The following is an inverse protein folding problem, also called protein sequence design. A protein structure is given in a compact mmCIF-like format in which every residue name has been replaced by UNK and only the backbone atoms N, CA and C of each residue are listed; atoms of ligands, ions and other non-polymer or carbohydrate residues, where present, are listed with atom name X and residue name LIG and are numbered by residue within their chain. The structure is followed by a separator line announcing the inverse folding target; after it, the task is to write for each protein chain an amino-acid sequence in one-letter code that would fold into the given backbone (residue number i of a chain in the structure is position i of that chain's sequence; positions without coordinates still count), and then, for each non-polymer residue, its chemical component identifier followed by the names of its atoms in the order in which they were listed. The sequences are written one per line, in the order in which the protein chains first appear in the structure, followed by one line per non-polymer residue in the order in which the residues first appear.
data_IF_627083108296
#
_entry.id   IF_627083108296
#
_cell.length_a   1.000
_cell.length_b   1.000
_cell.length_c   1.000
_cell.angle_alpha   90.00
_cell.angle_beta   90.00
_cell.angle_gamma   90.00
#
_symmetry.space_group_name_H-M   'P 1'
#
loop_
_entity.id
_entity.type
_entity.pdbx_description
1 polymer ?
#
# COMPACT_ATOMS: atom_id res chain seq x y z
N UNK A 1 -42.65 52.50 43.70
CA UNK A 1 -43.57 51.59 44.21
C UNK A 1 -44.70 52.62 43.10
N UNK A 2 -45.50 52.01 41.70
CA UNK A 2 -46.05 50.60 42.34
C UNK A 2 -46.62 49.95 40.98
N UNK A 3 -46.69 48.53 40.26
CA UNK A 3 -47.16 47.32 41.10
C UNK A 3 -47.41 46.22 40.03
N UNK A 4 -46.99 45.09 40.00
CA UNK A 4 -47.56 44.44 39.09
C UNK A 4 -49.33 44.03 39.29
N UNK A 5 -49.69 43.54 38.39
CA UNK A 5 -50.62 42.06 38.53
C UNK A 5 -49.81 40.91 38.08
N UNK A 6 -49.93 39.48 38.48
CA UNK A 6 -50.04 38.01 37.61
C UNK A 6 -51.21 37.68 37.20
N UNK A 7 -50.77 36.55 36.79
CA UNK A 7 -52.23 35.91 36.30
C UNK A 7 -52.68 35.75 34.86
N UNK A 8 -52.67 34.18 34.27
CA UNK A 8 -52.95 33.05 34.22
C UNK A 8 -52.86 32.40 33.23
N UNK A 9 -52.24 31.37 32.84
CA UNK A 9 -53.09 30.33 32.32
C UNK A 9 -52.53 30.73 30.25
N UNK A 10 -52.28 29.63 29.77
CA UNK A 10 -52.18 28.02 29.50
C UNK A 10 -52.57 27.92 27.43
N UNK A 11 -51.51 27.27 27.47
CA UNK A 11 -51.81 26.50 25.85
C UNK A 11 -50.71 26.25 25.12
N UNK A 12 -50.64 25.10 25.06
CA UNK A 12 -50.03 24.17 24.17
C UNK A 12 -48.90 24.39 23.03
N UNK A 13 -48.07 24.14 22.76
CA UNK A 13 -47.46 23.23 21.69
C UNK A 13 -47.40 23.67 20.54
N UNK A 14 -46.26 24.37 20.27
CA UNK A 14 -45.27 24.01 18.79
C UNK A 14 -44.33 24.49 18.82
N UNK A 15 -43.27 23.30 18.47
CA UNK A 15 -42.06 24.25 18.49
C UNK A 15 -41.73 24.15 16.67
N UNK A 16 -41.10 25.64 17.01
CA UNK A 16 -40.60 25.72 15.46
C UNK A 16 -39.20 25.23 15.60
N UNK A 17 -38.87 24.03 14.60
CA UNK A 17 -37.62 23.44 14.62
C UNK A 17 -36.62 24.59 13.05
N UNK A 18 -35.90 25.31 13.30
CA UNK A 18 -35.03 25.75 12.80
C UNK A 18 -34.75 24.85 11.26
N UNK A 19 -35.19 25.41 10.36
CA UNK A 19 -34.98 24.51 9.10
C UNK A 19 -33.03 24.60 8.36
N UNK A 20 -32.95 23.88 8.43
CA UNK A 20 -31.13 23.65 8.08
C UNK A 20 -30.75 22.22 7.92
N UNK A 21 -30.72 21.07 7.49
CA UNK A 21 -30.59 20.01 6.95
C UNK A 21 -29.53 20.09 6.28
N UNK A 22 -27.99 19.91 6.24
CA UNK A 22 -27.24 20.04 6.12
C UNK A 22 -26.93 19.19 4.78
N UNK A 23 -27.95 19.15 3.96
CA UNK A 23 -27.72 18.28 2.79
C UNK A 23 -26.74 19.06 1.80
N UNK A 24 -25.61 18.88 1.97
CA UNK A 24 -24.42 19.79 1.48
C UNK A 24 -22.83 19.25 2.04
N UNK A 25 -22.82 18.35 1.98
CA UNK A 25 -21.35 17.56 2.86
C UNK A 25 -21.53 16.06 2.87
N UNK A 26 -20.54 15.98 1.67
CA UNK A 26 -19.84 15.00 1.61
C UNK A 26 -20.72 13.16 0.12
N UNK A 27 -21.54 13.96 -0.66
CA UNK A 27 -21.14 13.46 -2.06
C UNK A 27 -19.73 13.48 -2.43
N UNK A 28 -18.77 12.62 -1.66
CA UNK A 28 -17.76 12.52 -2.14
C UNK A 28 -17.68 11.61 -3.68
N UNK A 29 -17.32 12.42 -4.86
CA UNK A 29 -17.32 11.81 -5.78
C UNK A 29 -17.13 10.48 -5.66
N UNK A 30 -16.98 9.73 -5.39
CA UNK A 30 -16.77 8.27 -5.72
C UNK A 30 -16.38 7.94 -7.35
N UNK A 31 -15.03 8.07 -7.44
CA UNK A 31 -14.83 7.38 -8.80
C UNK A 31 -14.91 6.27 -8.91
N UNK A 32 -15.81 6.25 -10.04
CA UNK A 32 -16.36 4.97 -10.78
C UNK A 32 -15.17 4.05 -10.75
N UNK A 33 -15.67 2.39 -10.63
CA UNK A 33 -14.66 1.29 -11.02
C UNK A 33 -14.02 1.84 -12.48
N UNK A 34 -14.68 2.07 -13.42
CA UNK A 34 -14.58 2.66 -14.67
C UNK A 34 -13.73 4.27 -14.59
N UNK A 35 -12.62 4.13 -14.20
CA UNK A 35 -11.94 5.01 -14.16
C UNK A 35 -10.75 5.01 -15.05
N UNK A 36 -9.50 5.59 -15.24
CA UNK A 36 -8.58 5.33 -16.63
C UNK A 36 -7.39 5.46 -15.59
N UNK A 37 -7.31 5.39 -13.77
CA UNK A 37 -6.39 4.43 -13.28
C UNK A 37 -6.51 3.04 -12.98
N UNK A 38 -7.45 2.60 -12.13
CA UNK A 38 -8.84 1.34 -12.41
C UNK A 38 -8.34 0.59 -13.97
N UNK A 39 -8.35 1.26 -15.56
CA UNK A 39 -8.02 0.27 -16.54
C UNK A 39 -6.96 0.22 -16.76
N UNK A 40 -6.00 1.30 -16.12
CA UNK A 40 -4.73 1.10 -16.55
C UNK A 40 -4.02 -0.08 -15.11
N UNK A 41 -4.35 -0.53 -14.20
CA UNK A 41 -4.49 -1.46 -13.30
C UNK A 41 -4.70 -2.66 -14.05
N UNK A 42 -5.57 -2.59 -14.65
CA UNK A 42 -6.75 -4.00 -15.22
C UNK A 42 -5.47 -4.56 -16.69
N UNK A 43 -5.33 -3.47 -17.00
CA UNK A 43 -4.50 -3.95 -18.47
C UNK A 43 -3.18 -4.07 -18.03
N UNK A 44 -2.75 -3.77 -16.89
CA UNK A 44 -0.82 -4.13 -16.43
C UNK A 44 -1.45 -5.78 -15.95
N UNK A 45 -2.34 -6.11 -15.30
CA UNK A 45 -2.63 -7.27 -14.34
C UNK A 45 -2.62 -8.49 -15.54
N UNK A 46 -3.82 -7.58 -16.70
CA UNK A 46 -3.92 -8.52 -18.16
C UNK A 46 -2.52 -9.01 -18.75
N UNK A 47 -1.50 -7.60 -18.98
CA UNK A 47 -0.12 -7.70 -19.24
C UNK A 47 0.80 -9.01 -18.97
N UNK A 48 0.28 -9.23 -17.66
CA UNK A 48 1.13 -10.14 -16.96
C UNK A 48 1.45 -11.64 -17.69
N UNK A 49 0.05 -12.30 -18.00
CA UNK A 49 0.09 -13.69 -18.31
C UNK A 49 1.09 -13.19 -19.81
N UNK A 50 0.49 -11.96 -21.08
CA UNK A 50 1.21 -11.75 -21.71
C UNK A 50 2.70 -12.01 -21.83
N UNK A 51 3.31 -11.25 -21.28
CA UNK A 51 4.46 -11.49 -20.39
C UNK A 51 5.18 -12.45 -20.48
N UNK A 52 4.84 -13.63 -19.73
CA UNK A 52 5.11 -14.66 -19.05
C UNK A 52 5.03 -15.40 -20.72
N UNK A 53 3.51 -15.26 -21.44
CA UNK A 53 4.11 -15.88 -22.71
C UNK A 53 5.22 -15.49 -23.59
N UNK A 54 5.20 -14.04 -23.74
CA UNK A 54 6.19 -13.96 -24.53
C UNK A 54 7.56 -14.42 -23.98
N UNK A 55 7.72 -13.87 -22.72
CA UNK A 55 9.46 -14.44 -22.63
C UNK A 55 9.88 -15.88 -22.44
N UNK A 56 8.73 -16.97 -22.10
CA UNK A 56 9.04 -18.32 -22.28
C UNK A 56 8.91 -19.06 -23.52
N UNK A 57 8.46 -17.65 -24.59
CA UNK A 57 8.22 -18.34 -26.00
C UNK A 57 9.37 -19.28 -26.40
N UNK A 58 9.19 -20.53 -27.12
CA UNK A 58 10.03 -21.03 -27.55
C UNK A 58 11.69 -20.98 -26.46
N UNK A 59 11.61 -21.47 -25.75
CA UNK A 59 12.12 -21.80 -24.64
C UNK A 59 13.11 -20.76 -24.35
N UNK A 60 12.68 -19.08 -24.41
CA UNK A 60 12.88 -18.16 -24.23
C UNK A 60 14.22 -17.46 -23.80
N UNK A 61 14.67 -18.21 -25.42
CA UNK A 61 16.20 -17.42 -25.41
C UNK A 61 16.26 -16.84 -27.11
N UNK A 62 14.91 -17.27 -27.66
CA UNK A 62 14.84 -16.21 -29.02
C UNK A 62 14.84 -14.82 -28.62
N UNK A 63 15.73 -13.84 -29.12
CA UNK A 63 16.07 -12.53 -29.17
C UNK A 63 14.62 -11.45 -29.70
N UNK A 64 14.59 -12.12 -30.44
CA UNK A 64 13.15 -11.30 -30.71
C UNK A 64 11.78 -11.47 -29.55
N UNK A 65 11.76 -12.21 -29.21
CA UNK A 65 10.71 -12.62 -27.70
C UNK A 65 10.79 -12.21 -27.36
N UNK A 66 12.47 -12.49 -26.48
CA UNK A 66 12.94 -11.54 -25.46
C UNK A 66 13.06 -9.78 -25.15
N UNK A 67 12.79 -9.29 -27.02
CA UNK A 67 12.85 -8.18 -27.12
C UNK A 67 11.23 -7.30 -26.59
N UNK A 68 10.63 -8.39 -27.18
CA UNK A 68 8.91 -8.08 -27.22
C UNK A 68 8.28 -8.65 -25.59
N UNK A 69 9.32 -9.23 -24.72
CA UNK A 69 9.19 -9.44 -23.35
C UNK A 69 9.75 -7.94 -22.50
N UNK A 70 10.75 -7.80 -23.12
CA UNK A 70 11.25 -6.30 -22.48
C UNK A 70 10.39 -5.58 -22.43
N UNK A 71 9.82 -5.25 -24.05
CA UNK A 71 8.91 -4.04 -24.46
C UNK A 71 7.44 -3.75 -23.49
N UNK A 72 6.94 -5.03 -22.99
CA UNK A 72 6.02 -5.33 -22.69
C UNK A 72 6.27 -5.14 -20.88
N UNK A 73 7.50 -5.47 -20.45
CA UNK A 73 7.97 -5.27 -19.03
C UNK A 73 7.91 -3.86 -18.80
N UNK A 74 8.72 -3.21 -19.59
CA UNK A 74 9.17 -1.41 -19.63
C UNK A 74 7.99 -0.82 -19.55
N UNK A 75 6.78 -1.06 -20.49
CA UNK A 75 5.19 -0.82 -20.58
C UNK A 75 5.07 -0.30 -18.94
N UNK A 76 4.83 -1.79 -18.84
CA UNK A 76 3.74 -2.24 -17.69
C UNK A 76 4.84 -1.42 -16.24
N UNK A 77 5.90 -1.41 -16.45
CA UNK A 77 6.54 -0.52 -14.86
C UNK A 77 6.63 0.71 -15.29
N UNK A 78 6.54 1.57 -16.19
CA UNK A 78 6.14 2.88 -17.08
C UNK A 78 4.52 3.12 -16.76
N UNK A 79 3.71 2.42 -17.18
CA UNK A 79 2.35 2.88 -17.13
C UNK A 79 1.85 2.83 -15.46
N UNK A 80 2.60 2.13 -14.72
CA UNK A 80 2.65 2.09 -12.90
C UNK A 80 2.99 3.47 -12.26
N UNK A 81 3.83 4.06 -13.04
CA UNK A 81 4.83 5.32 -12.26
C UNK A 81 3.21 6.37 -12.46
N UNK A 82 2.73 6.41 -14.14
CA UNK A 82 1.96 7.71 -14.72
C UNK A 82 0.49 7.09 -14.01
N UNK A 83 -0.06 6.00 -14.08
CA UNK A 83 -1.45 5.33 -12.94
C UNK A 83 -1.42 6.25 -11.89
N UNK A 84 -0.29 5.78 -11.04
CA UNK A 84 -0.10 6.04 -9.42
C UNK A 84 -0.05 7.63 -9.49
N UNK A 85 0.19 8.79 -10.10
CA UNK A 85 0.53 9.98 -10.58
C UNK A 85 -1.10 10.47 -10.82
N UNK A 86 -1.49 9.61 -11.81
CA UNK A 86 -2.85 10.29 -12.37
C UNK A 86 -3.93 9.87 -10.88
N UNK A 87 -3.88 8.86 -10.25
CA UNK A 87 -5.09 8.93 -9.05
C UNK A 87 -4.69 9.81 -8.12
N UNK A 88 -3.82 10.00 -8.24
CA UNK A 88 -3.54 11.24 -7.25
C UNK A 88 -3.41 12.68 -7.17
N UNK A 89 -3.08 12.80 -8.25
CA UNK A 89 -3.35 14.20 -9.21
C UNK A 89 -4.92 14.79 -9.53
N UNK A 90 -5.87 13.33 -9.71
CA UNK A 90 -7.12 13.62 -10.41
C UNK A 90 -8.14 13.06 -9.02
N UNK A 91 -7.88 12.43 -7.69
CA UNK A 91 -8.33 12.48 -6.26
C UNK A 91 -9.12 10.96 -7.06
N UNK A 92 -8.34 10.30 -8.54
CA UNK A 92 -9.47 9.17 -8.83
C UNK A 92 -9.30 7.80 -7.92
N UNK A 93 -9.21 7.82 -6.57
CA UNK A 93 -9.29 7.08 -5.65
C UNK A 93 -10.28 5.98 -5.81
N UNK A 94 -10.09 4.99 -5.87
CA UNK A 94 -11.21 3.91 -5.62
C UNK A 94 -10.91 2.82 -5.00
N UNK A 95 -11.86 2.05 -4.16
CA UNK A 95 -11.72 0.50 -2.96
C UNK A 95 -11.34 -0.58 -3.42
N UNK A 96 -11.31 -0.32 -5.03
CA UNK A 96 -10.98 -1.67 -6.08
C UNK A 96 -9.36 -1.18 -6.40
N UNK A 97 -9.02 -0.18 -6.41
CA UNK A 97 -7.63 -0.13 -6.99
C UNK A 97 -7.03 -0.02 -6.10
N UNK A 98 -7.45 0.35 -4.44
CA UNK A 98 -6.87 0.42 -3.01
C UNK A 98 -5.88 -0.80 -2.96
N UNK A 99 -6.83 -1.89 -3.65
CA UNK A 99 -6.57 -3.55 -3.51
C UNK A 99 -5.54 -3.68 -4.51
N UNK A 100 -6.15 -3.67 -5.79
CA UNK A 100 -5.65 -4.13 -7.25
C UNK A 100 -4.26 -3.42 -6.85
N UNK A 101 -3.83 -2.29 -7.25
CA UNK A 101 -2.61 -1.32 -7.31
C UNK A 101 -1.24 -2.74 -6.71
N UNK A 102 -1.64 -3.13 -5.21
CA UNK A 102 -0.21 -3.53 -4.60
C UNK A 102 -0.09 -4.90 -5.32
N UNK A 103 -1.33 -5.30 -5.59
CA UNK A 103 -1.25 -6.52 -6.41
C UNK A 103 -0.56 -6.80 -7.60
N UNK A 104 -1.15 -5.50 -8.31
CA UNK A 104 -0.75 -5.64 -10.05
C UNK A 104 0.95 -4.92 -10.07
N UNK A 105 1.27 -4.10 -8.98
CA UNK A 105 2.64 -3.58 -8.97
C UNK A 105 3.91 -4.74 -9.02
N UNK A 106 3.35 -6.12 -8.06
CA UNK A 106 4.15 -7.03 -7.32
C UNK A 106 4.12 -8.08 -8.44
N UNK A 107 2.66 -8.56 -9.63
CA UNK A 107 2.97 -9.45 -10.34
C UNK A 107 3.92 -9.28 -11.41
N UNK A 108 3.86 -8.23 -12.05
CA UNK A 108 4.74 -8.03 -13.61
C UNK A 108 6.29 -8.52 -13.00
N UNK A 109 6.35 -8.08 -11.69
CA UNK A 109 8.06 -7.89 -11.31
C UNK A 109 8.31 -9.46 -10.70
N UNK A 110 6.86 -9.60 -9.77
CA UNK A 110 7.13 -11.42 -9.82
C UNK A 110 7.08 -11.82 -10.46
N UNK A 111 6.33 -12.01 -11.44
CA UNK A 111 6.36 -12.94 -12.72
C UNK A 111 7.35 -12.81 -13.41
N UNK A 112 8.36 -11.80 -13.94
CA UNK A 112 9.23 -11.81 -14.56
C UNK A 112 10.89 -12.80 -13.16
N UNK A 113 11.12 -12.47 -12.03
CA UNK A 113 12.30 -13.19 -11.17
C UNK A 113 11.44 -14.44 -11.17
N UNK A 114 10.88 -14.72 -11.46
CA UNK A 114 10.19 -16.64 -11.36
C UNK A 114 10.20 -17.11 -12.97
N UNK A 115 10.64 -16.37 -13.98
CA UNK A 115 10.48 -16.68 -15.53
C UNK A 115 11.64 -16.95 -15.50
N UNK A 116 12.69 -15.92 -15.18
CA UNK A 116 13.56 -15.79 -15.09
C UNK A 116 14.68 -16.78 -14.35
N UNK A 117 14.48 -17.29 -13.29
CA UNK A 117 14.56 -18.57 -12.51
C UNK A 117 14.54 -19.87 -13.01
N UNK A 118 13.32 -19.95 -13.50
CA UNK A 118 12.49 -21.21 -14.24
C UNK A 118 13.67 -21.09 -15.51
N UNK A 119 14.13 -20.22 -16.09
CA UNK A 119 14.89 -20.68 -17.30
C UNK A 119 16.15 -21.00 -17.00
N UNK A 120 16.53 -20.43 -15.85
CA UNK A 120 17.95 -20.97 -15.10
C UNK A 120 18.96 -19.67 -15.39
N UNK A 121 18.01 -18.27 -15.77
CA UNK A 121 19.10 -17.13 -15.92
C UNK A 121 19.57 -16.31 -14.36
N UNK A 122 18.46 -16.68 -13.71
CA UNK A 122 18.62 -15.98 -11.82
C UNK A 122 18.78 -17.26 -11.23
N UNK A 123 19.62 -16.99 -10.37
CA UNK A 123 19.34 -18.41 -9.07
C UNK A 123 18.04 -18.02 -7.97
N UNK A 124 17.51 -19.50 -7.91
CA UNK A 124 16.20 -19.17 -6.98
C UNK A 124 16.57 -18.16 -5.20
N UNK A 125 17.86 -18.55 -4.70
CA UNK A 125 17.95 -18.05 -3.58
C UNK A 125 17.87 -15.89 -4.22
N UNK A 126 18.44 -15.59 -5.25
CA UNK A 126 18.00 -14.10 -5.11
C UNK A 126 16.40 -14.45 -5.61
N UNK A 127 16.05 -14.62 -6.42
CA UNK A 127 14.24 -14.13 -6.29
C UNK A 127 13.40 -14.72 -5.16
N UNK A 128 13.73 -15.73 -4.41
CA UNK A 128 13.38 -16.28 -3.14
C UNK A 128 13.47 -14.75 -2.08
N UNK A 129 14.80 -14.20 -1.69
CA UNK A 129 15.27 -13.47 -1.24
C UNK A 129 14.00 -11.74 -1.50
N UNK A 130 13.51 -11.50 -2.70
CA UNK A 130 13.41 -10.50 -3.36
C UNK A 130 11.68 -10.89 -3.34
N UNK A 131 11.12 -11.47 -3.72
CA UNK A 131 9.91 -12.17 -3.63
C UNK A 131 9.68 -12.03 -1.96
N UNK A 132 9.88 -12.94 -0.70
CA UNK A 132 9.93 -12.95 0.19
C UNK A 132 9.61 -11.34 0.61
N UNK A 133 10.63 -10.73 0.67
CA UNK A 133 10.45 -8.76 0.89
C UNK A 133 9.68 -8.58 0.79
N UNK A 134 8.92 -8.49 -0.83
CA UNK A 134 7.64 -7.91 -1.21
C UNK A 134 6.67 -8.15 -1.04
N UNK A 135 6.24 -9.72 -0.69
CA UNK A 135 5.02 -10.21 -0.01
C UNK A 135 5.00 -9.71 1.28
N UNK A 136 6.13 -9.74 2.41
CA UNK A 136 6.37 -9.27 3.51
C UNK A 136 5.96 -8.07 3.74
N UNK A 137 6.81 -7.11 3.12
CA UNK A 137 6.40 -5.40 3.00
C UNK A 137 4.82 -5.32 2.76
N UNK A 138 4.48 -5.68 1.88
CA UNK A 138 3.04 -5.35 1.14
C UNK A 138 1.96 -6.02 2.49
N UNK A 139 2.02 -7.13 2.86
CA UNK A 139 1.35 -7.53 4.00
C UNK A 139 1.73 -6.83 5.29
N UNK A 140 2.80 -6.67 5.73
CA UNK A 140 2.79 -5.64 6.65
C UNK A 140 2.45 -4.28 6.30
N UNK A 141 2.25 -3.85 5.25
CA UNK A 141 1.83 -2.38 4.82
C UNK A 141 -0.17 -2.67 4.95
N UNK A 142 -0.48 -3.59 4.92
CA UNK A 142 -1.82 -4.19 4.97
C UNK A 142 -2.01 -4.12 6.07
N UNK A 143 -1.03 -4.95 7.24
CA UNK A 143 -1.49 -4.99 8.64
C UNK A 143 -1.60 -3.92 9.11
N UNK A 144 -0.56 -2.73 8.87
CA UNK A 144 0.15 -1.56 9.35
C UNK A 144 -1.25 -0.40 9.39
N UNK A 145 -1.57 -0.43 8.25
CA UNK A 145 -2.72 1.13 8.02
C UNK A 145 -4.23 0.65 8.69
N UNK A 146 -4.45 -0.63 9.35
CA UNK A 146 -5.39 -0.75 10.51
C UNK A 146 -4.98 0.06 11.84
N UNK A 147 -3.59 0.49 12.33
CA UNK A 147 -3.38 1.13 13.82
C UNK A 147 -2.77 1.89 13.61
N UNK A 148 -1.64 2.61 12.60
CA UNK A 148 -0.66 3.55 12.57
C UNK A 148 -0.37 4.00 11.08
N UNK A 149 0.38 5.61 10.45
CA UNK A 149 0.35 5.91 9.17
C UNK A 149 2.19 5.16 9.29
N UNK A 150 2.32 4.35 9.02
CA UNK A 150 4.19 4.43 8.48
C UNK A 150 4.72 5.21 7.42
N UNK A 151 5.49 6.47 7.87
CA UNK A 151 6.00 6.96 6.93
C UNK A 151 6.83 6.53 5.69
N UNK A 152 6.65 6.80 4.46
CA UNK A 152 7.19 6.14 3.46
C UNK A 152 9.00 6.28 3.28
N UNK A 153 9.87 5.16 3.50
CA UNK A 153 11.24 5.65 3.13
C UNK A 153 11.49 5.78 2.18
N UNK A 154 12.61 7.17 1.75
CA UNK A 154 13.49 7.40 0.96
C UNK A 154 13.99 6.01 0.27
N UNK A 155 14.73 4.93 0.76
CA UNK A 155 14.93 4.01 -0.13
C UNK A 155 14.23 2.86 -0.93
N UNK A 156 13.07 3.29 -0.70
CA UNK A 156 11.91 2.19 -1.89
C UNK A 156 11.87 2.93 -2.82
N UNK A 157 12.53 4.19 -3.37
CA UNK A 157 12.54 4.66 -4.70
C UNK A 157 13.77 3.71 -5.11
N UNK A 158 15.08 3.93 -4.55
CA UNK A 158 16.33 3.57 -5.29
C UNK A 158 15.97 2.05 -5.28
N UNK A 159 15.60 1.57 -4.30
CA UNK A 159 15.28 0.07 -5.05
C UNK A 159 14.50 -0.31 -6.20
N UNK A 160 12.93 0.17 -6.30
CA UNK A 160 12.48 -0.42 -7.20
C UNK A 160 13.05 -0.07 -9.01
N UNK A 161 13.71 1.04 -8.80
CA UNK A 161 14.08 1.61 -9.93
C UNK A 161 15.36 0.97 -10.54
N UNK A 162 16.40 0.55 -9.50
CA UNK A 162 17.83 -0.49 -8.98
C UNK A 162 16.91 -1.72 -9.86
N UNK A 163 16.00 -2.56 -9.42
CA UNK A 163 15.60 -3.82 -9.83
C UNK A 163 14.92 -4.08 -10.63
N UNK A 164 14.43 -2.39 -10.90
CA UNK A 164 13.34 -3.00 -12.61
C UNK A 164 14.64 -2.68 -13.61
N UNK A 165 15.16 -2.11 -13.46
CA UNK A 165 16.89 -2.38 -14.37
C UNK A 165 17.48 -3.64 -14.70
N UNK A 166 17.61 -3.97 -13.07
CA UNK A 166 18.26 -5.60 -13.30
C UNK A 166 17.23 -5.97 -14.00
N UNK A 167 15.81 -6.50 -13.48
CA UNK A 167 15.50 -7.61 -14.38
C UNK A 167 15.10 -7.16 -15.82
N UNK A 168 15.18 -5.73 -16.20
CA UNK A 168 15.18 -5.56 -17.58
C UNK A 168 16.33 -5.91 -18.19
N UNK A 169 17.44 -6.18 -17.67
CA UNK A 169 18.43 -6.20 -18.30
C UNK A 169 18.59 -7.76 -18.08
N UNK A 170 18.00 -8.47 -17.50
CA UNK A 170 17.88 -9.65 -17.36
C UNK A 170 16.81 -10.81 -18.84
N UNK A 171 15.94 -9.59 -18.80
CA UNK A 171 15.03 -10.29 -19.60
C UNK A 171 15.14 -10.04 -21.15
N UNK A 172 16.26 -8.66 -21.03
CA UNK A 172 16.74 -8.86 -22.51
C UNK A 172 17.69 -9.82 -23.02
N UNK A 173 18.33 -9.99 -24.15
CA UNK A 173 18.91 -10.63 -24.70
C UNK A 173 20.70 -10.42 -24.67
N UNK A 174 21.10 -9.75 -23.17
CA UNK A 174 22.37 -9.16 -23.38
C UNK A 174 23.73 -9.73 -23.88
N UNK A 175 24.14 -9.21 -24.69
CA UNK A 175 26.05 -10.04 -25.02
C UNK A 175 26.76 -9.52 -24.58
N UNK A 176 27.88 -9.97 -23.94
CA UNK A 176 28.99 -9.15 -24.03
C UNK A 176 29.15 -8.55 -22.66
N UNK A 177 30.08 -7.17 -22.31
CA UNK A 177 30.14 -6.35 -21.53
C UNK A 177 28.68 -6.40 -20.30
N UNK A 178 27.67 -6.21 -20.78
CA UNK A 178 26.24 -6.03 -20.20
C UNK A 178 25.89 -7.29 -19.70
N UNK A 179 25.90 -8.38 -20.37
CA UNK A 179 25.70 -9.18 -19.97
C UNK A 179 26.58 -9.75 -18.29
N UNK A 180 27.81 -9.32 -18.22
CA UNK A 180 28.33 -8.97 -17.04
C UNK A 180 27.89 -7.84 -16.09
N UNK A 181 27.72 -7.17 -17.01
CA UNK A 181 26.24 -5.81 -15.59
C UNK A 181 26.02 -5.74 -15.36
N UNK A 182 24.82 -6.86 -15.74
CA UNK A 182 23.55 -7.01 -15.12
C UNK A 182 23.52 -7.91 -13.84
N UNK A 183 24.28 -9.20 -13.93
CA UNK A 183 24.77 -9.51 -12.45
C UNK A 183 25.27 -8.51 -11.51
N UNK A 184 25.77 -7.70 -11.48
CA UNK A 184 26.05 -6.40 -10.20
C UNK A 184 24.97 -5.37 -10.30
N UNK A 185 24.42 -4.93 -11.39
CA UNK A 185 23.19 -3.89 -11.29
C UNK A 185 22.24 -5.04 -10.14
N UNK A 186 22.29 -6.53 -10.31
CA UNK A 186 21.23 -7.38 -9.94
C UNK A 186 21.57 -7.56 -8.48
N UNK A 187 22.91 -7.82 -8.21
CA UNK A 187 23.34 -7.62 -6.83
C UNK A 187 22.96 -6.33 -6.23
N UNK A 188 23.47 -5.26 -6.41
CA UNK A 188 22.91 -3.77 -5.83
C UNK A 188 21.32 -3.96 -5.63
N UNK A 189 20.78 -4.39 -6.47
CA UNK A 189 18.91 -4.56 -6.36
C UNK A 189 18.65 -5.08 -4.82
N UNK A 190 19.41 -6.74 -4.75
CA UNK A 190 19.31 -7.12 -3.41
C UNK A 190 19.85 -6.88 -2.41
N UNK A 191 21.36 -6.10 -2.33
CA UNK A 191 21.39 -5.29 -1.52
C UNK A 191 20.91 -4.12 -0.80
N UNK A 192 19.95 -3.15 -1.35
CA UNK A 192 18.82 -2.20 -1.23
C UNK A 192 17.51 -3.20 -1.18
N UNK A 193 17.57 -4.11 -1.55
CA UNK A 193 16.01 -5.01 -1.10
C UNK A 193 16.10 -5.57 0.70
N UNK A 194 17.07 -6.05 0.92
CA UNK A 194 17.48 -6.65 2.21
C UNK A 194 17.76 -5.15 2.93
N UNK A 195 18.49 -4.43 2.61
CA UNK A 195 18.67 -3.41 3.55
C UNK A 195 17.66 -2.29 4.12
N UNK A 196 16.98 -2.05 2.87
CA UNK A 196 15.60 -1.74 3.34
C UNK A 196 14.39 -2.62 3.78
N UNK A 197 14.48 -3.88 3.71
CA UNK A 197 13.64 -4.86 4.24
C UNK A 197 14.22 -4.93 5.42
N UNK A 198 15.46 -4.66 6.01
CA UNK A 198 15.56 -4.76 7.74
C UNK A 198 15.45 -3.65 8.47
N UNK A 199 15.16 -2.32 7.43
CA UNK A 199 14.71 -0.83 8.22
C UNK A 199 13.44 -0.96 8.17
N UNK A 200 12.76 -1.53 7.59
CA UNK A 200 11.20 -2.00 7.45
C UNK A 200 10.77 -2.95 8.57
N UNK A 201 11.84 -3.94 8.66
CA UNK A 201 11.44 -4.43 10.16
C UNK A 201 11.62 -4.06 11.22
N UNK A 202 12.77 -3.47 11.50
CA UNK A 202 12.86 -2.32 12.75
C UNK A 202 11.89 -1.16 13.05
N UNK A 203 11.22 -0.70 12.00
CA UNK A 203 10.09 0.53 12.04
C UNK A 203 9.01 -0.04 12.75
N UNK A 204 8.72 -1.50 12.06
CA UNK A 204 7.35 -2.36 12.53
C UNK A 204 7.78 -3.01 14.12
N UNK A 205 8.97 -3.45 14.65
CA UNK A 205 9.19 -4.01 16.30
C UNK A 205 8.93 -2.54 16.97
N UNK A 206 9.44 -1.66 16.46
CA UNK A 206 9.32 -0.08 17.34
C UNK A 206 7.88 0.61 17.43
N UNK A 207 6.72 0.42 16.68
CA UNK A 207 5.59 0.63 16.37
C UNK A 207 4.99 -0.39 17.26
N UNK A 208 5.40 -1.73 17.39
CA UNK A 208 4.42 -2.84 18.48
C UNK A 208 4.97 -2.53 19.57
N UNK A 209 5.87 -2.16 19.81
CA UNK A 209 6.67 -1.65 21.45
C UNK A 209 5.57 -0.38 21.97
N UNK A 210 5.38 0.35 21.16
CA UNK A 210 4.92 1.17 21.16
C UNK A 210 3.07 1.24 21.31
N UNK A 211 2.91 0.52 20.85
CA UNK A 211 1.44 -0.10 20.81
C UNK A 211 1.22 -0.63 22.48
N UNK A 212 2.17 -1.60 22.30
CA UNK A 212 1.83 -2.18 24.11
C UNK A 212 2.26 -1.20 25.06
N UNK A 213 2.77 -0.30 25.34
CA UNK A 213 3.21 1.12 25.97
C UNK A 213 2.11 1.32 25.84
N UNK A 214 1.21 1.88 25.38
CA UNK A 214 -0.14 2.66 25.13
C UNK A 214 -1.46 1.70 25.94
N UNK A 215 -1.36 0.71 25.63
CA UNK A 215 -2.59 -0.34 26.59
C UNK A 215 -2.06 -0.57 27.55
N UNK A 216 -1.07 -0.75 28.09
CA UNK A 216 -0.68 -0.39 29.49
C UNK A 216 -1.03 0.82 29.99
N UNK A 217 -0.54 1.73 29.86
CA UNK A 217 -0.87 3.32 29.92
C UNK A 217 -2.77 3.04 30.00
N UNK A 218 -3.08 2.98 29.12
CA UNK A 218 -4.75 2.99 29.18
C UNK A 218 -5.61 1.76 30.16
N UNK A 219 -4.67 0.48 30.50
CA UNK A 219 -5.35 -0.20 31.38
C UNK A 219 -5.30 0.18 32.68
N UNK A 220 -4.00 0.95 33.09
CA UNK A 220 -3.64 1.50 34.57
C UNK A 220 -4.42 3.00 34.83
N UNK A 221 -4.90 3.16 33.72
CA UNK A 221 -5.60 4.66 33.87
C UNK A 221 -7.22 4.13 34.06
N UNK A 222 -7.82 3.29 33.48
CA UNK A 222 -9.09 2.75 34.00
C UNK A 222 -9.09 1.99 35.29
N UNK A 223 -7.88 1.38 35.74
CA UNK A 223 -7.72 0.43 36.74
C UNK A 223 -7.95 2.03 37.97
N UNK A 224 -7.52 2.72 38.31
CA UNK A 224 -7.25 4.26 38.41
C UNK A 224 -8.82 4.52 38.87
N UNK A 225 -9.17 4.99 37.58
CA UNK A 225 -10.98 5.51 37.73
C UNK A 225 -11.57 4.47 38.70
N UNK A 226 -11.55 3.23 38.30
CA UNK A 226 -12.55 2.43 38.61
C UNK A 226 -12.40 2.40 40.21
N UNK A 227 -11.18 2.62 40.81
CA UNK A 227 -10.85 2.28 42.50
C UNK A 227 -11.46 3.80 43.32
N UNK A 228 -10.35 4.55 42.08
CA UNK A 228 -11.14 6.28 42.47
C UNK A 228 -12.94 6.39 43.22
N UNK A 229 -13.61 5.51 41.52
CA UNK A 229 -15.01 5.48 41.93
C UNK A 229 -15.68 4.92 43.32
N UNK A 230 -14.42 3.21 43.49
CA UNK A 230 -15.64 3.17 44.94
C UNK A 230 -14.77 3.05 46.16
N UNK A 231 -14.24 4.36 46.07
CA UNK A 231 -13.89 5.02 47.77
C UNK A 231 -14.73 6.20 47.55
N UNK A 232 -15.11 7.03 46.49
CA UNK A 232 -15.88 8.16 46.52
C UNK A 232 -17.20 7.23 47.22
N UNK A 233 -17.97 6.45 46.65
CA UNK A 233 -18.91 5.19 46.91
C UNK A 233 -19.23 4.83 48.14
N UNK A 234 -18.03 4.42 49.05
CA UNK A 234 -18.48 3.84 50.34
C UNK A 234 -17.88 5.47 51.07
N UNK A 235 -17.76 5.96 50.93
CA UNK A 235 -17.80 7.22 52.12
C UNK A 235 -18.99 8.29 51.81
N UNK A 236 -19.75 8.52 50.96
CA UNK A 236 -21.09 9.19 50.55
C UNK A 236 -21.94 7.63 51.55
N UNK A 237 -21.73 7.00 51.84
CA UNK A 237 -22.23 5.74 52.45
C UNK A 237 -22.67 6.07 54.27
N UNK A 238 -21.80 6.61 54.91
CA UNK A 238 -21.07 6.68 55.95
C UNK A 238 -21.86 8.48 56.47
#
# INVERSE_FOLDING_TARGET
MTGAPASAAGGSGATPAPRGGKLGAAAVNQAGLWNIANILTMARLLLVPGFVMLLLHDGGYDPVWRSFAWAAFAVAMITDVFDGHLARAYNLVTDFGKIADPIADKAIMGAALICLSWLGDLPWWITGVILFRELGITLMRFWVIRHSVIPASRGGKMKTLAQGVAVGMYVLALTGPLATLRFWVMMVAVVLTVVTGLDYVRQAVVLRRRGIEAERAAAMEAAGESAAGTRSAAEAER
#
